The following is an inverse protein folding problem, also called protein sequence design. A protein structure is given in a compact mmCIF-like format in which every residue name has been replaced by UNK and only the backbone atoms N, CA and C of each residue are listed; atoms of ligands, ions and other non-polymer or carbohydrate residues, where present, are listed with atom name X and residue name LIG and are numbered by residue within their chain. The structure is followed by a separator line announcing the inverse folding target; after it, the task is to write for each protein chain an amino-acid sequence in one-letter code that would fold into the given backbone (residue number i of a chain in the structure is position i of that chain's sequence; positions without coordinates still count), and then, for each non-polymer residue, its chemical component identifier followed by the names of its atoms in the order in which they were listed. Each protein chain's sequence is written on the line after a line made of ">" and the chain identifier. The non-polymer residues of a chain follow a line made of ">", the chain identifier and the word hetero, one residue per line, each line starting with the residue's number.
data_IF_007915611599
#
_entry.id   IF_007915611599
#
_cell.length_a   1.000
_cell.length_b   1.000
_cell.length_c   1.000
_cell.angle_alpha   90.00
_cell.angle_beta   90.00
_cell.angle_gamma   90.00
#
_symmetry.space_group_name_H-M   'P 1'
#
loop_
_entity.id
_entity.type
_entity.pdbx_description
1 polymer ?
#
# COMPACT_ATOMS: atom_id res chain seq x y z
N UNK A 1 -15.58 -13.01 -24.97
CA UNK A 1 -14.51 -14.27 -24.68
C UNK A 1 -13.56 -13.79 -24.59
N UNK A 2 -13.24 -14.05 -23.07
CA UNK A 2 -11.57 -14.67 -22.35
C UNK A 2 -11.28 -16.00 -23.05
N UNK A 3 -10.76 -16.53 -23.57
CA UNK A 3 -10.32 -17.70 -24.65
C UNK A 3 -9.50 -18.61 -23.51
N UNK A 4 -8.69 -17.61 -22.74
CA UNK A 4 -8.03 -18.52 -21.25
C UNK A 4 -8.10 -17.56 -19.97
N UNK A 5 -7.64 -18.33 -19.19
CA UNK A 5 -7.82 -17.82 -17.87
C UNK A 5 -6.67 -16.79 -17.67
N UNK A 6 -6.39 -15.89 -16.66
CA UNK A 6 -5.61 -15.11 -16.76
C UNK A 6 -4.04 -15.19 -16.63
N UNK A 7 -3.74 -16.36 -16.10
CA UNK A 7 -2.72 -16.86 -15.22
C UNK A 7 -1.92 -17.68 -16.53
N UNK A 8 -2.26 -17.98 -17.87
CA UNK A 8 -2.00 -18.57 -18.24
C UNK A 8 -1.08 -17.38 -19.05
N UNK A 9 -1.83 -16.28 -18.96
CA UNK A 9 -1.06 -14.99 -20.19
C UNK A 9 0.62 -14.59 -19.21
N UNK A 10 0.42 -15.51 -17.58
CA UNK A 10 2.21 -15.10 -17.25
C UNK A 10 3.17 -15.94 -17.78
N UNK A 11 2.46 -17.50 -18.26
CA UNK A 11 3.11 -18.52 -18.82
C UNK A 11 3.83 -18.16 -20.27
N UNK A 12 2.73 -17.64 -20.89
CA UNK A 12 2.47 -17.21 -22.41
C UNK A 12 3.71 -16.03 -22.44
N UNK A 13 3.72 -14.83 -21.59
CA UNK A 13 5.11 -14.16 -21.18
C UNK A 13 5.85 -14.19 -21.25
N UNK A 14 6.60 -15.34 -20.08
CA UNK A 14 7.70 -15.71 -19.77
C UNK A 14 8.06 -16.57 -21.13
N UNK A 15 6.95 -17.15 -21.81
CA UNK A 15 7.98 -18.05 -23.04
C UNK A 15 8.24 -17.27 -24.41
N UNK A 16 7.13 -16.05 -24.52
CA UNK A 16 7.57 -14.91 -25.17
C UNK A 16 8.70 -14.19 -25.24
N UNK A 17 9.22 -13.83 -23.87
CA UNK A 17 10.53 -13.30 -23.14
C UNK A 17 11.47 -14.21 -23.30
N UNK A 18 11.59 -15.42 -23.14
CA UNK A 18 12.29 -16.12 -23.43
C UNK A 18 12.99 -16.70 -24.85
N UNK A 19 11.49 -16.58 -25.62
CA UNK A 19 11.47 -17.18 -26.99
C UNK A 19 12.40 -16.01 -27.71
N UNK A 20 11.88 -14.45 -27.61
CA UNK A 20 12.63 -13.36 -28.35
C UNK A 20 13.75 -13.16 -27.28
N UNK A 21 14.37 -13.32 -26.35
CA UNK A 21 15.67 -13.13 -25.64
C UNK A 21 16.96 -14.16 -26.33
N UNK A 22 16.35 -15.39 -26.71
CA UNK A 22 16.63 -16.43 -27.32
C UNK A 22 16.90 -16.47 -28.51
N UNK A 23 16.17 -16.02 -29.30
CA UNK A 23 16.51 -15.49 -30.57
C UNK A 23 17.12 -14.17 -30.99
N UNK A 24 16.96 -13.56 -30.56
CA UNK A 24 18.18 -11.98 -30.55
C UNK A 24 19.58 -12.59 -30.02
N UNK A 25 19.47 -13.05 -28.93
CA UNK A 25 20.74 -13.93 -28.46
C UNK A 25 21.60 -15.05 -29.44
N UNK A 26 20.77 -15.58 -30.06
CA UNK A 26 21.19 -17.23 -30.75
C UNK A 26 21.57 -17.00 -32.10
N UNK A 27 20.28 -16.35 -32.55
CA UNK A 27 20.06 -15.81 -33.59
C UNK A 27 20.68 -14.84 -34.66
N UNK A 28 20.30 -14.30 -34.16
CA UNK A 28 20.25 -12.92 -34.70
C UNK A 28 21.81 -12.15 -34.38
N UNK A 29 22.57 -12.45 -33.22
CA UNK A 29 23.65 -11.67 -33.03
C UNK A 29 24.89 -12.82 -32.90
N UNK A 30 24.53 -13.70 -33.49
CA UNK A 30 25.53 -15.13 -33.86
C UNK A 30 26.60 -15.22 -32.78
N UNK A 31 26.94 -15.78 -31.64
CA UNK A 31 28.02 -16.48 -31.35
C UNK A 31 29.61 -16.57 -30.80
N UNK A 32 29.39 -15.82 -29.61
CA UNK A 32 30.81 -16.59 -28.87
C UNK A 32 30.85 -15.70 -27.86
N UNK A 33 30.64 -14.76 -26.86
CA UNK A 33 30.80 -14.24 -25.77
C UNK A 33 29.49 -13.89 -25.54
N UNK A 34 28.76 -14.92 -24.67
CA UNK A 34 27.32 -14.83 -23.79
C UNK A 34 27.10 -13.58 -22.95
N UNK A 35 28.16 -13.29 -22.91
CA UNK A 35 27.93 -11.75 -21.50
C UNK A 35 28.47 -10.64 -22.30
N UNK A 36 29.74 -10.64 -23.04
CA UNK A 36 29.79 -9.22 -23.23
C UNK A 36 29.64 -8.61 -24.45
N UNK A 37 29.32 -9.47 -25.98
CA UNK A 37 28.88 -9.06 -26.87
C UNK A 37 27.69 -8.01 -26.44
N UNK A 38 26.72 -9.08 -25.71
CA UNK A 38 25.35 -8.61 -25.89
C UNK A 38 25.37 -6.56 -25.48
N UNK A 39 26.05 -6.26 -24.35
CA UNK A 39 26.05 -4.93 -23.95
C UNK A 39 26.95 -4.02 -24.98
N UNK A 40 27.54 -4.32 -26.07
CA UNK A 40 27.85 -3.85 -26.95
C UNK A 40 27.11 -3.87 -28.26
N UNK A 41 25.74 -3.68 -27.97
CA UNK A 41 24.45 -3.79 -28.91
C UNK A 41 23.29 -2.74 -28.06
N UNK A 42 22.45 -2.41 -28.86
CA UNK A 42 21.64 -1.56 -28.72
C UNK A 42 20.37 -2.36 -27.77
N UNK A 43 20.64 -3.47 -27.61
CA UNK A 43 19.56 -4.23 -27.25
C UNK A 43 18.75 -3.96 -25.89
N UNK A 44 19.18 -3.65 -25.24
CA UNK A 44 18.21 -3.58 -23.87
C UNK A 44 17.72 -1.97 -24.38
N UNK A 45 18.61 -1.21 -24.80
CA UNK A 45 17.80 -0.04 -24.71
C UNK A 45 16.20 0.04 -26.04
N UNK A 46 16.84 -1.20 -26.85
CA UNK A 46 15.71 -1.56 -27.62
C UNK A 46 14.10 -2.11 -26.76
N UNK A 47 14.85 -2.92 -25.52
CA UNK A 47 13.25 -3.40 -24.78
C UNK A 47 12.84 -2.25 -24.14
N UNK A 48 13.81 -1.22 -23.59
CA UNK A 48 12.85 -0.19 -23.00
C UNK A 48 12.01 0.89 -23.69
N UNK A 49 12.49 1.12 -25.28
CA UNK A 49 11.71 1.47 -26.33
C UNK A 49 10.20 0.74 -26.66
N UNK A 50 10.71 -0.55 -26.84
CA UNK A 50 9.68 -1.12 -27.24
C UNK A 50 8.57 -1.21 -26.27
N UNK A 51 9.03 -1.55 -24.73
CA UNK A 51 8.49 -1.36 -23.91
C UNK A 51 7.34 -0.10 -23.66
N UNK A 52 7.81 1.17 -23.50
CA UNK A 52 7.06 2.57 -24.12
C UNK A 52 6.05 1.82 -25.47
N UNK A 53 6.38 1.80 -26.37
CA UNK A 53 5.49 1.67 -27.30
C UNK A 53 4.50 1.26 -26.97
N UNK A 54 4.33 -0.57 -26.07
CA UNK A 54 3.17 -1.12 -26.37
C UNK A 54 2.66 -1.11 -24.81
N UNK A 55 3.15 0.12 -23.81
CA UNK A 55 2.12 0.75 -22.69
C UNK A 55 1.47 1.88 -23.46
N UNK A 56 2.11 2.66 -24.42
CA UNK A 56 1.69 3.79 -24.71
C UNK A 56 0.06 3.04 -25.90
N UNK A 57 0.68 2.01 -26.55
CA UNK A 57 -0.92 1.14 -27.22
C UNK A 57 -1.94 0.68 -26.71
N UNK A 58 -1.08 0.15 -25.52
CA UNK A 58 -2.15 -0.62 -24.80
C UNK A 58 -2.95 0.17 -23.87
N UNK A 59 -2.67 1.62 -23.75
CA UNK A 59 -3.08 2.59 -22.70
C UNK A 59 -4.22 3.48 -23.80
N UNK A 60 -3.35 3.68 -24.55
CA UNK A 60 -4.72 4.66 -25.97
C UNK A 60 -5.76 3.34 -26.27
N UNK A 61 -5.45 2.07 -26.54
CA UNK A 61 -6.65 1.01 -27.43
C UNK A 61 -7.48 0.60 -26.59
N UNK A 62 -7.16 0.43 -25.13
CA UNK A 62 -7.76 -0.27 -24.21
C UNK A 62 -8.17 0.06 -23.40
N UNK A 63 -7.40 1.28 -22.57
CA UNK A 63 -7.84 1.87 -21.22
C UNK A 63 -8.51 3.13 -21.74
N UNK A 64 -8.26 4.22 -22.30
CA UNK A 64 -8.22 5.35 -22.80
C UNK A 64 -10.11 5.49 -22.88
N UNK A 65 -10.47 4.14 -23.47
CA UNK A 65 -11.98 3.98 -24.29
C UNK A 65 -12.69 3.81 -22.78
N UNK A 66 -12.32 2.77 -22.11
CA UNK A 66 -12.92 3.01 -20.68
C UNK A 66 -12.73 3.45 -19.45
N UNK A 67 -11.78 3.99 -19.48
CA UNK A 67 -11.58 5.27 -18.26
C UNK A 67 -11.95 6.61 -18.60
N UNK A 68 -12.93 6.87 -19.62
CA UNK A 68 -13.35 8.02 -20.07
C UNK A 68 -13.74 9.04 -19.18
N UNK A 69 -14.81 8.61 -17.82
CA UNK A 69 -14.87 9.25 -17.10
C UNK A 69 -13.92 9.84 -16.08
N UNK A 70 -12.67 9.70 -16.05
CA UNK A 70 -10.90 9.32 -15.60
C UNK A 70 -10.43 10.40 -16.26
N UNK A 71 -10.79 11.18 -16.80
CA UNK A 71 -10.14 12.49 -17.91
C UNK A 71 -8.45 12.81 -16.99
N UNK A 72 -8.74 13.37 -15.47
CA UNK A 72 -7.48 13.73 -14.70
C UNK A 72 -6.60 12.90 -14.52
N UNK A 73 -6.72 11.58 -14.20
CA UNK A 73 -6.17 10.29 -14.27
C UNK A 73 -5.24 10.01 -16.08
N UNK A 74 -6.21 10.04 -16.84
CA UNK A 74 -5.76 9.89 -17.76
C UNK A 74 -4.65 10.96 -18.55
N UNK A 75 -4.94 12.52 -18.19
CA UNK A 75 -3.87 13.18 -18.37
C UNK A 75 -2.55 13.18 -17.49
N UNK A 76 -2.52 13.09 -16.16
CA UNK A 76 -1.51 12.94 -15.42
C UNK A 76 -0.83 11.56 -15.50
N UNK A 77 -0.92 10.34 -15.97
CA UNK A 77 -0.62 9.00 -17.05
C UNK A 77 0.03 10.02 -18.06
N UNK A 78 -0.44 10.80 -19.10
CA UNK A 78 0.21 11.59 -19.71
C UNK A 78 1.30 12.58 -19.85
N UNK A 79 0.86 12.73 -19.01
CA UNK A 79 2.15 13.94 -18.23
C UNK A 79 3.45 13.06 -17.80
N UNK A 80 3.09 12.03 -17.20
CA UNK A 80 4.46 10.75 -16.82
C UNK A 80 5.08 9.80 -17.70
N UNK A 81 4.34 9.23 -18.39
CA UNK A 81 4.55 8.69 -19.55
C UNK A 81 5.34 9.80 -20.44
N UNK A 82 4.96 11.01 -20.78
CA UNK A 82 5.91 11.91 -21.84
C UNK A 82 7.08 12.64 -20.68
N UNK A 83 7.45 12.03 -19.66
CA UNK A 83 8.18 12.91 -19.17
C UNK A 83 9.33 11.75 -18.91
N UNK A 84 8.67 10.47 -18.62
CA UNK A 84 9.63 9.33 -18.72
C UNK A 84 10.27 9.02 -20.41
N UNK A 85 9.74 9.01 -21.32
CA UNK A 85 10.16 9.57 -22.40
C UNK A 85 11.22 10.28 -22.77
N UNK A 86 10.64 11.70 -22.29
CA UNK A 86 11.80 12.85 -22.35
C UNK A 86 12.98 12.07 -21.71
N UNK A 87 12.87 11.98 -20.54
CA UNK A 87 14.02 11.80 -20.17
C UNK A 87 15.22 10.80 -20.60
N UNK A 88 14.47 9.61 -21.38
CA UNK A 88 14.75 8.57 -21.77
C UNK A 88 15.58 8.86 -22.95
N UNK A 89 15.05 9.22 -23.74
CA UNK A 89 15.69 9.53 -25.02
C UNK A 89 16.92 11.16 -24.73
N UNK A 90 16.42 11.89 -23.55
CA UNK A 90 17.87 12.87 -23.72
C UNK A 90 18.76 11.63 -22.89
N UNK A 91 18.62 10.88 -22.05
CA UNK A 91 20.20 9.92 -21.52
C UNK A 91 20.74 9.13 -22.90
N UNK A 92 19.79 8.81 -23.74
CA UNK A 92 20.03 8.28 -24.81
C UNK A 92 21.31 9.04 -25.82
N UNK A 93 20.91 10.58 -26.29
CA UNK A 93 20.88 11.84 -27.65
C UNK A 93 21.70 12.82 -26.54
N UNK A 94 22.03 12.76 -25.43
CA UNK A 94 23.28 13.92 -25.06
C UNK A 94 24.74 13.70 -25.59
N UNK A 95 25.04 14.54 -25.68
CA UNK A 95 26.82 14.33 -25.58
C UNK A 95 27.03 14.12 -23.59
N UNK A 96 27.65 12.77 -23.54
CA UNK A 96 28.17 12.41 -22.70
C UNK A 96 29.30 13.39 -22.15
N UNK A 97 29.93 14.17 -22.56
CA UNK A 97 31.35 15.14 -22.45
C UNK A 97 32.22 14.43 -23.44
N UNK A 98 32.29 14.19 -24.39
CA UNK A 98 32.92 13.92 -25.32
C UNK A 98 34.30 14.54 -25.49
N UNK A 99 35.61 14.35 -25.09
CA UNK A 99 36.75 14.73 -25.65
C UNK A 99 37.02 15.46 -27.05
N UNK A 100 37.81 16.49 -26.86
CA UNK A 100 37.82 17.12 -28.57
C UNK A 100 39.02 15.88 -29.04
N UNK A 101 39.06 15.57 -30.24
CA UNK A 101 40.44 15.05 -30.78
C UNK A 101 40.85 16.14 -31.88
N UNK A 102 42.26 15.97 -31.53
CA UNK A 102 43.32 16.97 -32.38
C UNK A 102 42.71 17.04 -34.47
N UNK A 103 42.76 18.29 -34.32
CA UNK A 103 41.75 18.92 -35.84
C UNK A 103 43.29 18.57 -36.82
N UNK A 104 44.38 18.61 -36.20
CA UNK A 104 46.05 18.72 -37.31
C UNK A 104 47.04 17.62 -37.00
N UNK A 105 47.47 17.31 -37.51
CA UNK A 105 49.27 16.63 -37.11
C UNK A 105 49.51 17.66 -36.57
N UNK A 106 49.74 19.06 -36.78
CA UNK A 106 50.62 20.08 -35.91
C UNK A 106 50.10 20.29 -34.80
N UNK A 107 48.69 19.90 -34.79
CA UNK A 107 48.55 20.18 -33.21
C UNK A 107 48.40 18.78 -32.45
N UNK A 108 48.43 18.10 -33.04
CA UNK A 108 48.97 16.60 -32.23
C UNK A 108 50.09 16.52 -32.14
N UNK A 109 51.02 16.52 -32.56
CA UNK A 109 52.81 16.81 -32.26
C UNK A 109 52.82 18.02 -31.22
N UNK A 110 52.18 18.85 -31.42
CA UNK A 110 52.04 20.45 -29.94
C UNK A 110 51.60 19.62 -29.17
N UNK A 111 50.49 18.80 -29.06
CA UNK A 111 50.30 18.12 -27.60
C UNK A 111 51.34 17.10 -26.96
N UNK A 112 51.89 16.22 -28.09
CA UNK A 112 52.70 15.39 -27.63
C UNK A 112 53.98 15.73 -27.03
N UNK A 113 54.54 16.82 -27.56
CA UNK A 113 55.57 17.59 -27.47
C UNK A 113 55.84 18.27 -25.70
N UNK A 114 54.24 18.63 -25.84
CA UNK A 114 53.48 19.37 -24.38
C UNK A 114 53.83 18.38 -22.92
N UNK A 115 53.03 17.33 -23.57
CA UNK A 115 53.33 16.35 -22.43
C UNK A 115 54.63 16.02 -22.21
N UNK A 116 55.21 15.46 -23.18
CA UNK A 116 56.37 15.18 -23.00
C UNK A 116 57.51 15.57 -22.13
N UNK A 117 57.43 16.86 -22.58
CA UNK A 117 57.99 18.26 -21.72
C UNK A 117 57.55 18.28 -19.90
N UNK A 118 56.71 17.76 -19.89
CA UNK A 118 56.52 17.89 -18.47
C UNK A 118 56.31 16.51 -18.08
N UNK A 119 56.58 15.49 -18.63
CA UNK A 119 57.17 14.32 -17.98
C UNK A 119 55.76 13.52 -18.12
N UNK A 120 54.27 14.05 -18.49
CA UNK A 120 53.44 13.68 -17.80
C UNK A 120 52.92 12.88 -19.58
N UNK A 121 53.62 12.52 -20.44
CA UNK A 121 53.01 11.68 -21.48
C UNK A 121 52.80 10.23 -21.65
N UNK A 122 51.83 9.74 -20.54
CA UNK A 122 51.50 8.39 -20.40
C UNK A 122 49.90 8.09 -20.72
N UNK A 123 49.87 6.87 -20.48
CA UNK A 123 48.27 6.30 -20.96
C UNK A 123 47.68 7.12 -19.83
N UNK A 124 47.49 7.63 -18.74
CA UNK A 124 46.71 8.77 -17.88
C UNK A 124 46.24 9.72 -18.63
N UNK A 125 47.14 10.75 -19.27
CA UNK A 125 46.84 11.95 -19.98
C UNK A 125 47.38 11.93 -21.68
N UNK A 126 46.98 11.05 -22.24
CA UNK A 126 47.07 10.73 -23.56
C UNK A 126 46.57 9.32 -23.98
N UNK A 127 45.82 9.57 -25.11
CA UNK A 127 44.87 8.81 -25.51
C UNK A 127 45.68 7.95 -26.53
N UNK A 128 46.05 6.61 -26.66
CA UNK A 128 46.71 6.40 -28.24
C UNK A 128 45.26 5.82 -28.97
N UNK A 129 44.15 5.44 -28.86
CA UNK A 129 42.89 5.19 -29.55
C UNK A 129 42.45 6.39 -30.23
N UNK A 130 42.03 7.49 -29.79
CA UNK A 130 42.01 8.65 -30.25
C UNK A 130 42.71 9.70 -30.75
N UNK A 131 44.19 9.34 -30.19
CA UNK A 131 45.19 10.32 -30.69
C UNK A 131 45.20 11.33 -30.33
N UNK A 132 44.70 11.68 -29.04
CA UNK A 132 44.58 13.11 -28.13
C UNK A 132 44.68 13.06 -26.94
N UNK A 133 44.60 14.39 -26.10
CA UNK A 133 45.23 14.90 -24.70
C UNK A 133 43.72 14.11 -23.97
N UNK A 134 43.82 12.86 -22.62
CA UNK A 134 42.95 12.76 -21.94
C UNK A 134 42.78 14.04 -20.56
N UNK A 135 41.73 14.67 -20.74
CA UNK A 135 41.52 15.32 -19.28
C UNK A 135 41.44 14.67 -18.09
N UNK A 136 41.95 14.89 -17.15
CA UNK A 136 41.81 14.35 -15.58
C UNK A 136 40.32 13.80 -15.37
N UNK A 137 40.46 12.72 -15.08
CA UNK A 137 39.29 11.55 -15.04
C UNK A 137 38.59 11.34 -16.03
N UNK A 138 38.84 11.66 -16.84
CA UNK A 138 38.47 11.15 -18.72
C UNK A 138 38.88 9.88 -19.08
N UNK A 139 37.86 8.63 -19.58
CA UNK A 139 38.29 7.32 -19.86
C UNK A 139 37.52 7.03 -21.59
N UNK A 140 38.71 6.50 -22.40
CA UNK A 140 38.01 6.00 -24.02
C UNK A 140 37.33 5.16 -23.54
N UNK A 141 36.30 5.22 -23.84
CA UNK A 141 35.18 3.87 -23.90
C UNK A 141 35.09 3.21 -25.24
N UNK A 142 35.53 1.67 -25.68
CA UNK A 142 35.84 1.33 -26.37
C UNK A 142 34.50 1.07 -27.39
N UNK A 143 33.08 0.78 -26.81
CA UNK A 143 32.19 1.06 -27.29
C UNK A 143 31.54 2.15 -28.12
N UNK A 144 31.75 3.05 -27.47
CA UNK A 144 31.43 4.45 -27.94
C UNK A 144 33.00 5.24 -29.02
N UNK A 145 33.92 3.88 -29.23
CA UNK A 145 34.85 4.70 -29.88
C UNK A 145 35.46 6.39 -29.34
N UNK A 146 35.62 6.41 -27.99
CA UNK A 146 35.60 7.73 -27.80
C UNK A 146 35.70 8.23 -26.42
N UNK A 147 36.61 9.20 -26.33
CA UNK A 147 37.21 9.65 -24.68
C UNK A 147 35.90 10.75 -24.36
N UNK A 148 35.70 10.08 -23.13
CA UNK A 148 34.40 10.80 -22.15
C UNK A 148 35.38 11.52 -20.85
N UNK A 149 34.92 12.91 -20.91
CA UNK A 149 35.36 13.48 -20.16
C UNK A 149 34.66 13.09 -18.14
N UNK A 150 35.30 13.31 -17.67
CA UNK A 150 34.40 12.56 -16.05
C UNK A 150 33.80 11.64 -16.31
N UNK A 151 34.12 10.14 -17.20
CA UNK A 151 33.82 9.05 -17.45
C UNK A 151 33.16 8.31 -16.34
N UNK A 152 32.18 8.05 -15.81
CA UNK A 152 31.72 7.02 -15.12
C UNK A 152 30.95 5.64 -15.54
N UNK A 153 30.74 5.25 -16.65
CA UNK A 153 30.39 4.16 -17.24
C UNK A 153 29.81 4.46 -18.92
N UNK A 154 29.87 2.93 -19.27
CA UNK A 154 29.14 2.86 -20.82
C UNK A 154 27.60 1.97 -20.30
N UNK A 155 26.58 2.67 -20.62
CA UNK A 155 25.44 2.13 -20.14
C UNK A 155 24.66 1.27 -21.19
N UNK A 156 24.54 -0.25 -21.31
CA UNK A 156 23.68 -0.64 -22.37
C UNK A 156 22.43 -0.17 -22.34
N UNK A 157 21.76 0.34 -21.40
CA UNK A 157 20.54 0.52 -20.66
C UNK A 157 20.01 1.33 -21.65
N UNK A 158 20.81 2.98 -21.98
CA UNK A 158 20.49 4.08 -22.73
C UNK A 158 21.40 4.12 -23.97
N UNK A 159 22.35 3.22 -24.18
CA UNK A 159 22.96 2.27 -25.40
C UNK A 159 23.87 3.69 -25.37
N UNK A 160 24.31 4.77 -24.52
CA UNK A 160 25.04 5.85 -24.80
C UNK A 160 25.99 6.03 -22.98
N UNK A 161 27.32 6.37 -23.41
CA UNK A 161 28.27 6.86 -22.13
C UNK A 161 27.42 7.80 -21.04
N UNK A 162 28.13 7.53 -20.15
CA UNK A 162 27.46 8.51 -18.75
C UNK A 162 28.97 9.37 -18.20
N UNK A 163 28.45 11.06 -18.10
CA UNK A 163 29.71 11.30 -18.20
C UNK A 163 29.67 12.88 -17.77
N UNK A 164 30.10 13.77 -17.70
CA UNK A 164 29.95 15.43 -17.23
C UNK A 164 28.64 15.61 -17.92
N UNK A 165 28.25 15.69 -19.14
CA UNK A 165 27.10 16.44 -19.55
C UNK A 165 26.02 15.68 -19.52
N UNK A 166 25.48 14.65 -18.85
CA UNK A 166 24.45 13.70 -18.44
C UNK A 166 24.62 12.98 -17.63
N UNK A 167 25.44 12.91 -16.74
CA UNK A 167 25.36 13.03 -15.72
C UNK A 167 24.74 13.95 -14.58
N UNK A 168 23.96 14.01 -13.45
CA UNK A 168 23.12 14.71 -13.17
C UNK A 168 24.08 15.46 -12.88
N UNK A 169 24.69 16.99 -12.77
CA UNK A 169 25.05 17.89 -12.27
C UNK A 169 24.58 18.20 -11.12
N UNK A 170 24.97 18.50 -9.21
CA UNK A 170 24.71 18.93 -8.45
C UNK A 170 24.51 20.49 -8.69
N UNK A 171 25.55 21.46 -9.47
CA UNK A 171 25.72 22.27 -9.61
C UNK A 171 24.72 23.19 -10.33
N UNK A 172 23.62 22.20 -11.27
CA UNK A 172 22.56 22.90 -11.60
C UNK A 172 21.15 22.66 -11.34
N UNK A 173 21.21 21.83 -9.80
CA UNK A 173 20.40 22.25 -8.95
C UNK A 173 19.94 22.88 -8.19
N UNK A 174 20.63 24.23 -8.23
CA UNK A 174 21.06 24.57 -7.04
C UNK A 174 21.07 26.34 -6.83
N UNK A 175 19.27 26.63 -7.64
CA UNK A 175 18.91 27.99 -7.64
C UNK A 175 17.76 27.83 -7.28
N UNK A 176 17.19 26.93 -7.09
CA UNK A 176 15.27 27.08 -6.18
C UNK A 176 15.18 25.76 -5.53
N UNK A 177 16.01 25.60 -4.74
CA UNK A 177 15.53 24.30 -3.63
C UNK A 177 14.50 24.83 -2.47
N UNK A 178 12.84 24.75 -2.69
CA UNK A 178 12.39 25.06 -1.87
C UNK A 178 11.93 24.29 -0.44
N UNK A 179 12.71 23.47 -0.15
CA UNK A 179 13.08 22.80 1.09
C UNK A 179 13.97 23.64 1.97
N UNK A 180 14.26 23.37 3.32
CA UNK A 180 15.07 23.75 4.38
C UNK A 180 16.37 22.75 3.61
N UNK A 181 17.61 23.60 3.67
CA UNK A 181 18.85 23.31 3.30
C UNK A 181 18.90 21.89 3.73
N UNK A 182 19.42 21.59 4.68
CA UNK A 182 19.22 20.29 5.17
C UNK A 182 18.79 18.91 4.37
N UNK A 183 17.51 19.44 4.19
CA UNK A 183 16.72 18.20 3.21
C UNK A 183 17.10 18.58 1.77
N UNK A 184 17.49 19.84 0.83
CA UNK A 184 17.58 20.31 0.13
C UNK A 184 19.49 19.16 -0.14
N UNK A 185 20.30 19.38 0.50
CA UNK A 185 21.29 18.58 0.90
C UNK A 185 21.39 16.82 0.42
N UNK A 186 20.84 16.64 1.17
CA UNK A 186 20.00 14.66 1.26
C UNK A 186 19.61 14.64 -0.06
N UNK A 187 18.54 15.36 0.11
CA UNK A 187 17.64 15.00 -2.11
C UNK A 187 18.33 15.20 -2.75
N UNK A 188 19.20 16.47 -3.11
CA UNK A 188 20.52 16.38 -4.27
C UNK A 188 21.69 15.26 -3.99
N UNK A 189 21.32 14.70 -2.98
CA UNK A 189 22.59 13.26 -3.21
C UNK A 189 21.75 11.77 -3.99
N UNK A 190 20.55 12.03 -3.20
CA UNK A 190 19.70 10.74 -3.56
C UNK A 190 18.05 11.09 -3.39
N UNK A 191 17.64 11.25 -4.16
CA UNK A 191 16.21 11.39 -4.48
C UNK A 191 15.36 10.55 -4.31
N UNK A 192 15.55 9.20 -4.96
CA UNK A 192 14.74 7.73 -4.82
C UNK A 192 15.13 7.53 -3.55
N UNK A 193 15.97 7.51 -2.75
CA UNK A 193 16.35 7.12 -1.44
C UNK A 193 15.13 7.60 -0.26
N UNK A 194 14.95 9.38 -0.40
CA UNK A 194 14.17 10.32 0.66
C UNK A 194 12.79 10.02 0.00
N UNK A 195 12.48 10.05 -1.09
CA UNK A 195 11.06 9.66 -1.66
C UNK A 195 10.84 8.25 -1.12
N UNK A 196 11.58 7.75 -1.00
CA UNK A 196 11.42 5.66 -0.72
C UNK A 196 11.13 5.86 1.00
N UNK A 197 12.06 6.51 1.70
CA UNK A 197 11.93 6.96 2.96
C UNK A 197 10.96 7.60 3.39
N UNK A 198 10.19 8.74 2.39
CA UNK A 198 9.33 9.55 3.02
C UNK A 198 7.97 8.62 2.80
N UNK A 199 7.97 7.57 1.88
CA UNK A 199 6.50 6.76 1.53
C UNK A 199 6.85 5.71 2.65
N UNK A 200 7.85 4.90 3.07
CA UNK A 200 7.33 4.08 4.64
C UNK A 200 7.46 4.44 5.92
N UNK A 201 7.80 5.65 5.69
CA UNK A 201 7.31 6.70 7.22
C UNK A 201 6.07 6.75 6.94
N UNK A 202 4.98 7.47 5.95
CA UNK A 202 3.76 7.27 5.81
C UNK A 202 2.93 5.72 6.25
N UNK A 203 4.09 4.76 5.14
CA UNK A 203 3.23 3.68 5.69
C UNK A 203 3.10 3.07 7.14
N UNK A 204 4.33 3.23 7.72
CA UNK A 204 4.81 3.16 8.95
C UNK A 204 3.95 3.54 10.03
N UNK A 205 3.44 5.03 9.58
CA UNK A 205 2.97 5.61 10.47
C UNK A 205 1.02 5.10 10.46
N UNK A 206 0.62 4.91 9.13
CA UNK A 206 -0.50 4.14 9.35
C UNK A 206 -0.70 2.34 10.24
N UNK A 207 -0.05 1.95 9.85
CA UNK A 207 0.63 0.85 10.60
C UNK A 207 0.71 0.78 11.62
N UNK A 208 1.16 2.05 12.34
CA UNK A 208 1.03 2.26 14.05
C UNK A 208 0.08 2.26 14.82
N UNK A 209 -1.00 3.37 14.04
CA UNK A 209 -2.14 4.17 14.09
C UNK A 209 -3.06 2.65 14.33
N UNK A 210 -3.28 2.01 13.28
CA UNK A 210 -3.87 0.50 13.22
C UNK A 210 -3.95 -0.25 14.22
N UNK A 211 -1.96 -0.55 15.06
CA UNK A 211 -1.48 -1.69 15.83
C UNK A 211 -2.03 -0.72 16.70
N UNK A 212 -1.82 0.41 17.49
CA UNK A 212 -2.70 0.76 18.91
C UNK A 212 -4.00 0.76 18.48
N UNK A 213 -5.09 1.21 17.66
CA UNK A 213 -6.01 1.17 17.90
C UNK A 213 -6.65 -0.41 17.40
N UNK A 214 -5.94 -1.20 17.16
CA UNK A 214 -6.50 -2.31 17.61
C UNK A 214 -6.14 -3.42 18.82
N UNK A 215 -4.74 -2.91 19.52
CA UNK A 215 -4.43 -3.16 20.41
C UNK A 215 -5.60 -2.79 21.58
N UNK A 216 -6.19 -1.68 21.45
CA UNK A 216 -6.85 -0.94 22.04
C UNK A 216 -8.33 -1.79 22.26
N UNK A 217 -8.64 -2.35 20.94
CA UNK A 217 -9.75 -2.44 20.52
C UNK A 217 -10.15 -3.82 21.33
N UNK A 218 -8.44 -5.24 21.10
CA UNK A 218 -8.69 -6.25 22.10
C UNK A 218 -8.34 -5.81 23.34
N UNK A 219 -7.84 -5.22 23.41
CA UNK A 219 -7.72 -4.63 25.59
C UNK A 219 -8.88 -4.45 26.23
N UNK A 220 -9.73 -4.19 25.43
CA UNK A 220 -11.14 -3.95 25.72
C UNK A 220 -12.41 -4.58 25.48
N UNK A 221 -12.21 -5.74 24.44
CA UNK A 221 -13.12 -6.88 23.95
C UNK A 221 -14.27 -6.00 23.35
N UNK A 222 -13.55 -5.25 21.86
CA UNK A 222 -14.66 -4.92 21.00
C UNK A 222 -14.25 -4.74 19.91
N UNK A 223 -14.91 -4.97 18.78
CA UNK A 223 -14.76 -4.93 17.21
C UNK A 223 -14.85 -3.82 16.93
N UNK A 224 -14.10 -3.56 15.79
CA UNK A 224 -14.07 -1.91 14.81
C UNK A 224 -15.70 -1.88 14.92
N UNK A 225 -16.61 -2.78 14.49
CA UNK A 225 -17.71 -2.71 14.09
C UNK A 225 -18.75 -1.78 15.44
N UNK A 226 -18.67 -2.57 16.48
CA UNK A 226 -19.39 -2.49 17.59
C UNK A 226 -18.80 -1.12 18.08
N UNK A 227 -17.53 -0.79 17.96
CA UNK A 227 -16.93 0.32 17.97
C UNK A 227 -17.49 2.11 17.40
N UNK A 228 -18.12 1.34 16.07
CA UNK A 228 -18.84 2.57 14.93
C UNK A 228 -19.88 2.57 14.90
N UNK A 229 -20.52 1.37 15.81
CA UNK A 229 -22.09 1.30 16.01
C UNK A 229 -22.90 1.18 17.13
N UNK A 230 -21.95 1.85 18.33
CA UNK A 230 -21.99 1.75 19.99
C UNK A 230 -23.60 1.63 20.09
N UNK A 231 -24.10 3.39 19.59
CA UNK A 231 -25.40 3.95 19.52
C UNK A 231 -26.76 2.68 18.96
N UNK A 232 -26.09 1.60 18.29
CA UNK A 232 -27.08 0.52 17.73
C UNK A 232 -27.14 -0.90 18.64
N UNK A 233 -26.28 -1.19 19.30
CA UNK A 233 -26.05 -2.08 20.63
C UNK A 233 -26.44 -2.01 22.11
N UNK A 234 -28.11 -2.23 22.09
CA UNK A 234 -28.37 -1.70 23.65
C UNK A 234 -27.61 -2.39 24.10
N UNK A 235 -26.73 -3.72 24.63
CA UNK A 235 -25.52 -4.36 25.82
C UNK A 235 -24.39 -3.42 25.74
N UNK A 236 -24.29 -2.18 24.93
CA UNK A 236 -23.60 -1.18 24.91
C UNK A 236 -23.84 -0.16 25.63
N UNK A 237 -24.98 -0.01 26.16
CA UNK A 237 -25.64 1.35 26.27
C UNK A 237 -26.57 2.09 24.81
N UNK A 238 -26.51 1.68 23.32
CA UNK A 238 -27.13 2.23 22.82
C UNK A 238 -28.79 1.65 22.35
N UNK A 239 -29.50 2.34 21.57
CA UNK A 239 -31.05 1.70 20.93
C UNK A 239 -31.13 0.50 21.06
N UNK A 240 -31.44 -0.54 22.01
CA UNK A 240 -32.47 -1.40 20.87
C UNK A 240 -31.74 -2.97 21.80
N UNK A 241 -32.53 -3.32 23.18
CA UNK A 241 -32.26 -4.42 24.08
C UNK A 241 -32.78 -5.96 23.69
N UNK A 242 -33.07 -6.05 22.28
CA UNK A 242 -33.01 -7.31 21.74
C UNK A 242 -32.29 -7.70 20.62
N UNK A 243 -31.83 -8.89 20.09
CA UNK A 243 -31.38 -9.54 18.63
C UNK A 243 -32.60 -9.66 18.02
N UNK A 244 -33.63 -9.13 18.12
CA UNK A 244 -34.76 -9.20 17.09
C UNK A 244 -35.02 -7.63 16.50
N UNK A 245 -34.77 -6.71 17.62
CA UNK A 245 -34.40 -5.29 17.26
C UNK A 245 -33.14 -4.43 16.69
N UNK A 246 -31.94 -5.42 17.00
CA UNK A 246 -30.96 -5.33 16.00
C UNK A 246 -30.68 -5.90 14.74
N UNK A 247 -31.14 -7.21 14.48
CA UNK A 247 -31.13 -7.52 12.66
C UNK A 247 -32.17 -6.59 11.76
N UNK A 248 -32.13 -5.60 11.66
CA UNK A 248 -33.40 -4.50 10.97
C UNK A 248 -33.32 -4.82 9.37
N UNK A 249 -32.79 -6.11 9.38
CA UNK A 249 -32.54 -6.38 7.66
C UNK A 249 -32.94 -8.10 7.47
N UNK A 250 -34.25 -8.31 7.47
CA UNK A 250 -34.40 -9.42 7.65
C UNK A 250 -35.74 -9.53 6.27
N UNK A 251 -35.78 -10.27 5.13
CA UNK A 251 -36.86 -9.75 4.49
C UNK A 251 -38.05 -10.02 4.87
N UNK A 252 -39.41 -9.09 4.60
CA UNK A 252 -40.80 -8.79 4.04
C UNK A 252 -40.94 -9.99 2.76
N UNK A 253 -41.20 -11.15 3.04
CA UNK A 253 -42.06 -11.42 1.74
C UNK A 253 -43.38 -10.98 1.45
N UNK A 254 -44.12 -10.16 0.78
CA UNK A 254 -44.96 -10.16 0.54
C UNK A 254 -46.32 -10.16 1.35
N UNK A 255 -46.80 -9.25 1.08
CA UNK A 255 -48.91 -9.15 1.34
C UNK A 255 -48.65 -7.36 0.75
N UNK A 256 -49.44 -7.32 -0.18
CA UNK A 256 -50.09 -5.81 -0.83
C UNK A 256 -50.75 -4.62 -0.08
N UNK A 257 -50.30 -3.38 -0.39
CA UNK A 257 -50.86 -2.39 -0.15
C UNK A 257 -50.67 -1.12 0.79
N UNK A 258 -49.81 -0.31 0.22
CA UNK A 258 -49.10 1.40 0.64
C UNK A 258 -48.01 1.44 0.71
N UNK A 259 -47.56 2.54 -0.32
CA UNK A 259 -46.47 3.70 -0.44
C UNK A 259 -47.35 4.78 0.63
N UNK A 260 -46.16 5.71 1.25
CA UNK A 260 -44.64 5.82 1.08
C UNK A 260 -43.63 6.18 1.97
N UNK A 261 -42.37 6.10 1.88
CA UNK A 261 -41.62 6.46 2.49
C UNK A 261 -40.33 5.90 2.14
N UNK A 262 -39.34 6.46 1.31
CA UNK A 262 -38.22 6.08 0.99
C UNK A 262 -37.11 6.07 2.17
N UNK A 263 -36.79 5.37 3.33
CA UNK A 263 -35.89 5.34 4.15
C UNK A 263 -34.14 4.90 3.48
N UNK A 264 -33.62 6.16 2.84
CA UNK A 264 -32.29 6.45 2.39
C UNK A 264 -31.42 6.35 3.47
N UNK A 265 -30.61 5.25 4.63
CA UNK A 265 -29.91 5.81 5.49
C UNK A 265 -28.63 4.43 4.88
N UNK A 266 -28.56 4.05 4.21
CA UNK A 266 -26.93 3.35 3.69
C UNK A 266 -26.35 3.94 2.79
N UNK A 267 -26.53 5.33 2.71
CA UNK A 267 -24.98 5.86 2.07
C UNK A 267 -25.03 7.09 2.42
N UNK A 268 -23.37 6.46 3.49
CA UNK A 268 -22.85 7.63 4.20
C UNK A 268 -21.26 7.16 3.57
N UNK A 269 -20.77 6.72 2.90
CA UNK A 269 -19.80 6.72 2.30
C UNK A 269 -19.47 7.61 0.61
N UNK A 270 -20.68 8.13 0.66
CA UNK A 270 -20.72 9.00 -0.64
C UNK A 270 -21.47 10.62 -0.63
N UNK A 271 -20.81 11.43 -0.61
CA UNK A 271 -21.35 12.42 -0.35
C UNK A 271 -22.52 13.24 -1.49
N UNK A 272 -23.22 13.40 -1.16
CA UNK A 272 -24.79 13.82 -2.07
C UNK A 272 -24.77 15.39 -1.09
N UNK A 273 -24.29 16.61 -2.31
CA UNK A 273 -24.60 17.70 -1.56
C UNK A 273 -26.00 18.29 -2.35
N UNK A 274 -26.81 18.50 -1.23
CA UNK A 274 -28.14 19.28 -1.46
C UNK A 274 -28.18 20.55 -0.46
N UNK A 275 -28.43 21.37 -1.33
CA UNK A 275 -28.00 22.93 -0.22
C UNK A 275 -29.64 23.51 0.14
N UNK A 276 -29.22 23.56 1.19
CA UNK A 276 -30.29 24.76 2.09
C UNK A 276 -29.63 25.96 2.48
N UNK A 277 -29.91 27.59 2.52
CA UNK A 277 -29.64 28.65 2.85
C UNK A 277 -29.46 28.93 4.23
N UNK A 278 -28.73 29.20 4.83
CA UNK A 278 -28.01 30.64 5.52
C UNK A 278 -26.87 30.58 6.36
N UNK A 279 -26.12 31.54 6.17
CA UNK A 279 -25.19 32.27 7.05
C UNK A 279 -23.53 31.94 7.28
N UNK A 280 -22.50 32.15 7.21
CA UNK A 280 -22.13 33.99 6.84
C UNK A 280 -21.04 33.65 6.51
N UNK A 281 -20.36 34.43 5.60
CA UNK A 281 -18.99 34.72 4.69
C UNK A 281 -17.79 35.60 5.60
N UNK A 282 -16.70 34.95 5.70
CA UNK A 282 -15.99 35.65 6.27
C UNK A 282 -14.73 34.73 5.93
N UNK A 283 -13.71 35.76 5.29
CA UNK A 283 -12.58 35.88 4.91
C UNK A 283 -11.49 35.05 4.82
N UNK A 284 -10.26 35.13 3.87
CA UNK A 284 -9.38 34.20 3.03
C UNK A 284 -8.41 33.79 3.91
N UNK A 285 -7.89 32.65 3.66
CA UNK A 285 -6.51 31.82 3.64
C UNK A 285 -6.04 31.76 5.22
N UNK A 286 -6.30 30.54 5.63
CA UNK A 286 -5.33 29.75 6.74
C UNK A 286 -6.31 28.40 7.08
N UNK A 287 -5.64 27.25 5.85
CA UNK A 287 -5.82 25.87 5.50
C UNK A 287 -6.13 25.18 4.41
N UNK A 288 -5.86 25.77 3.62
CA UNK A 288 -5.46 24.96 2.18
C UNK A 288 -4.81 24.09 2.07
N UNK A 289 -4.07 23.50 2.44
CA UNK A 289 -2.82 22.17 2.63
C UNK A 289 -3.76 21.10 3.60
N UNK A 290 -3.97 21.18 4.63
CA UNK A 290 -4.12 20.41 5.92
C UNK A 290 -5.64 19.80 5.23
N UNK A 291 -6.89 20.27 4.80
CA UNK A 291 -7.95 19.69 4.84
C UNK A 291 -7.47 18.23 3.67
N UNK A 292 -6.92 18.83 1.85
CA UNK A 292 -6.38 17.85 1.49
C UNK A 292 -5.60 16.84 1.34
N UNK A 293 -4.64 16.90 2.53
CA UNK A 293 -3.86 16.15 2.70
C UNK A 293 -4.37 15.16 3.53
N UNK A 294 -4.91 15.69 4.50
CA UNK A 294 -6.42 14.57 5.13
C UNK A 294 -7.32 13.62 4.49
N UNK A 295 -7.65 14.77 3.76
CA UNK A 295 -8.88 13.82 2.77
C UNK A 295 -8.16 12.93 1.49
N UNK A 296 -7.10 13.41 1.33
CA UNK A 296 -5.85 12.33 0.09
C UNK A 296 -5.36 11.14 1.42
N UNK A 297 -4.90 11.32 2.40
CA UNK A 297 -4.64 10.44 3.15
C UNK A 297 -5.57 9.26 4.17
N UNK A 298 -6.83 10.01 3.95
CA UNK A 298 -8.05 9.11 4.68
C UNK A 298 -7.81 9.59 6.29
N UNK A 299 -6.95 10.45 7.18
CA UNK A 299 -6.92 10.28 8.28
C UNK A 299 -8.60 11.37 8.65
N UNK A 300 -9.11 12.29 7.63
CA UNK A 300 -10.21 13.04 8.03
C UNK A 300 -11.59 12.01 8.97
N UNK A 301 -11.73 10.57 7.96
CA UNK A 301 -12.49 9.48 8.80
C UNK A 301 -11.81 9.01 9.84
N UNK A 302 -10.59 9.27 10.55
CA UNK A 302 -10.85 8.92 11.84
C UNK A 302 -10.40 10.03 12.96
N UNK A 303 -10.03 11.84 12.48
CA UNK A 303 -9.95 12.56 12.73
C UNK A 303 -11.10 13.63 12.61
N UNK A 304 -12.10 13.66 11.91
CA UNK A 304 -13.21 14.58 12.39
C UNK A 304 -14.46 13.88 13.24
N UNK A 305 -14.86 14.71 13.63
CA UNK A 305 -16.16 14.84 15.14
C UNK A 305 -16.89 13.95 15.11
N UNK A 306 -17.63 13.31 14.36
CA UNK A 306 -18.52 11.87 14.61
C UNK A 306 -17.62 10.69 15.11
N UNK A 307 -16.00 10.49 14.70
CA UNK A 307 -15.16 9.19 14.92
C UNK A 307 -14.62 9.42 16.13
N UNK A 308 -14.30 10.70 16.03
CA UNK A 308 -13.16 10.81 17.55
C UNK A 308 -14.41 11.15 18.56
N UNK A 309 -15.55 11.69 18.57
CA UNK A 309 -16.68 11.20 19.59
C UNK A 309 -17.31 9.86 19.91
N UNK A 310 -17.22 9.08 18.76
CA UNK A 310 -17.73 7.34 18.85
C UNK A 310 -16.57 6.81 19.50
N UNK A 311 -15.35 7.05 19.54
CA UNK A 311 -14.16 6.78 20.14
C UNK A 311 -14.21 7.72 21.39
N UNK A 312 -14.48 8.21 21.63
CA UNK A 312 -14.45 8.72 23.22
C UNK A 312 -15.57 8.71 23.79
N UNK A 313 -17.06 8.34 23.39
CA UNK A 313 -17.80 7.21 24.37
C UNK A 313 -18.08 5.73 24.35
N UNK A 314 -16.80 5.24 23.52
CA UNK A 314 -16.59 3.80 23.13
C UNK A 314 -16.08 4.12 24.41
N UNK A 315 -14.70 4.49 24.57
CA UNK A 315 -13.97 4.65 25.93
C UNK A 315 -14.79 4.43 27.09
N UNK A 316 -15.81 5.08 27.13
CA UNK A 316 -16.82 5.23 28.84
C UNK A 316 -17.85 4.07 28.74
N UNK A 317 -17.92 3.30 27.65
CA UNK A 317 -19.51 2.81 27.48
C UNK A 317 -18.88 1.28 28.16
N UNK A 318 -19.97 0.94 29.14
CA UNK A 318 -20.15 -0.54 29.81
C UNK A 318 -20.39 -1.63 28.43
N UNK A 319 -18.99 -2.22 28.45
CA UNK A 319 -19.02 -3.58 27.97
C UNK A 319 -18.93 -4.70 28.56
N UNK A 320 -20.39 -5.68 28.62
CA UNK A 320 -20.28 -6.80 29.18
C UNK A 320 -19.32 -8.24 28.45
N UNK A 321 -18.57 -7.79 27.43
CA UNK A 321 -17.34 -8.68 27.48
C UNK A 321 -16.08 -8.50 28.02
N UNK A 322 -16.19 -6.84 28.64
CA UNK A 322 -15.01 -6.38 29.12
C UNK A 322 -14.70 -7.13 30.32
N UNK A 323 -13.74 -7.98 30.63
CA UNK A 323 -12.90 -8.43 32.10
C UNK A 323 -11.93 -8.08 32.60
N UNK A 324 -11.29 -7.14 31.96
CA UNK A 324 -10.18 -6.47 32.12
C UNK A 324 -8.94 -7.00 30.86
N UNK A 325 -7.94 -6.40 31.17
CA UNK A 325 -7.17 -5.74 30.08
C UNK A 325 -6.14 -6.97 29.65
N UNK A 326 -5.35 -7.98 30.61
CA UNK A 326 -4.76 -9.01 30.38
C UNK A 326 -5.85 -9.99 29.99
N UNK A 327 -6.75 -10.44 30.80
CA UNK A 327 -7.99 -11.75 30.23
C UNK A 327 -8.32 -10.91 29.20
N UNK A 328 -9.20 -9.98 28.29
CA UNK A 328 -9.80 -9.82 27.19
C UNK A 328 -8.10 -10.19 26.07
N UNK A 329 -7.06 -9.88 26.33
CA UNK A 329 -5.93 -9.95 25.54
C UNK A 329 -5.63 -11.53 25.57
N UNK A 330 -6.33 -11.84 26.50
CA UNK A 330 -5.89 -13.32 26.28
C UNK A 330 -7.10 -14.32 26.02
N UNK A 331 -8.09 -14.01 25.87
CA UNK A 331 -9.58 -14.15 25.89
C UNK A 331 -9.60 -14.15 24.01
N UNK A 332 -9.02 -13.10 23.38
CA UNK A 332 -9.08 -12.89 22.21
C UNK A 332 -8.14 -14.03 21.30
N UNK A 333 -7.06 -14.26 21.90
CA UNK A 333 -5.83 -15.18 21.20
C UNK A 333 -6.81 -17.05 21.63
N UNK A 334 -7.77 -16.58 22.64
CA UNK A 334 -8.27 -18.36 22.96
C UNK A 334 -9.71 -17.79 22.61
N UNK A 335 -10.35 -17.43 21.95
CA UNK A 335 -11.71 -17.44 21.12
C UNK A 335 -12.79 -17.33 21.93
N UNK A 336 -12.58 -16.78 23.10
CA UNK A 336 -13.52 -16.84 23.88
C UNK A 336 -13.19 -17.99 24.91
N UNK A 337 -12.54 -18.61 25.20
CA UNK A 337 -12.23 -19.83 26.28
C UNK A 337 -12.37 -19.33 27.57
N UNK A 338 -11.72 -18.00 28.22
CA UNK A 338 -11.57 -17.34 29.14
C UNK A 338 -12.94 -16.72 29.60
N UNK A 339 -13.74 -16.02 28.64
CA UNK A 339 -15.17 -16.02 28.84
C UNK A 339 -16.25 -17.09 28.96
N UNK A 340 -15.65 -18.58 28.80
CA UNK A 340 -16.52 -19.33 28.41
C UNK A 340 -17.98 -19.53 27.53
N UNK A 341 -17.05 -18.30 26.15
CA UNK A 341 -18.50 -18.37 25.10
C UNK A 341 -17.60 -18.94 23.74
N UNK A 342 -19.11 -19.36 23.31
CA UNK A 342 -19.14 -19.72 21.90
C UNK A 342 -19.53 -18.63 20.94
N UNK A 343 -18.59 -17.87 20.51
CA UNK A 343 -19.16 -16.47 19.44
C UNK A 343 -19.79 -16.83 18.34
N UNK A 344 -19.87 -18.09 17.73
CA UNK A 344 -20.46 -18.34 17.04
C UNK A 344 -21.62 -19.47 17.11
N UNK A 345 -22.25 -19.75 18.53
CA UNK A 345 -23.32 -20.06 18.76
C UNK A 345 -24.03 -18.95 19.85
N UNK A 346 -23.44 -18.00 20.33
CA UNK A 346 -23.83 -16.45 21.20
C UNK A 346 -24.67 -15.41 20.63
N UNK A 347 -26.34 -16.37 21.02
CA UNK A 347 -27.24 -15.22 20.75
C UNK A 347 -27.73 -14.13 21.76
N UNK A 348 -27.28 -14.38 22.64
CA UNK A 348 -28.03 -13.60 23.31
C UNK A 348 -27.07 -13.07 24.46
N UNK A 349 -27.02 -11.86 25.36
CA UNK A 349 -25.95 -11.48 26.47
C UNK A 349 -26.92 -11.54 27.68
N UNK A 350 -26.02 -12.47 28.39
CA UNK A 350 -26.92 -12.84 29.88
C UNK A 350 -27.35 -11.61 31.21
N UNK A 351 -27.84 -11.15 31.43
CA UNK A 351 -28.33 -9.83 31.93
C UNK A 351 -27.68 -9.44 33.47
N UNK A 352 -27.06 -10.14 33.25
CA UNK A 352 -26.25 -9.94 34.72
C UNK A 352 -24.96 -9.65 34.54
N UNK A 353 -24.20 -9.84 32.85
CA UNK A 353 -23.06 -9.75 32.48
C UNK A 353 -22.16 -11.69 32.41
N UNK A 354 -21.23 -11.78 31.56
CA UNK A 354 -20.67 -12.63 31.42
C UNK A 354 -19.74 -13.29 32.24
N UNK A 355 -18.82 -12.09 33.29
CA UNK A 355 -18.28 -12.24 34.74
C UNK A 355 -18.82 -13.08 35.35
N UNK A 356 -19.84 -12.19 35.49
CA UNK A 356 -20.80 -12.93 36.85
C UNK A 356 -21.68 -14.29 36.64
N UNK A 357 -22.18 -14.24 35.35
CA UNK A 357 -22.58 -15.84 34.93
C UNK A 357 -21.54 -16.92 34.80
N UNK A 358 -20.52 -16.41 34.77
CA UNK A 358 -19.11 -17.42 35.03
C UNK A 358 -19.02 -17.44 36.36
N UNK A 359 -18.61 -16.60 37.11
CA UNK A 359 -18.58 -16.70 38.60
C UNK A 359 -19.71 -18.07 39.64
N UNK A 360 -21.12 -16.97 38.65
CA UNK A 360 -21.95 -18.04 39.23
C UNK A 360 -22.30 -19.73 38.72
N UNK A 361 -21.92 -19.72 37.68
CA UNK A 361 -21.98 -21.14 36.79
C UNK A 361 -20.41 -22.33 37.95
N UNK A 362 -19.28 -21.23 38.25
CA UNK A 362 -18.21 -21.98 39.26
C UNK A 362 -18.76 -22.04 40.37
N UNK A 363 -19.44 -21.40 41.14
CA UNK A 363 -19.69 -21.68 42.49
C UNK A 363 -21.06 -22.72 42.23
N UNK A 364 -21.96 -22.87 41.75
CA UNK A 364 -23.12 -24.05 41.07
C UNK A 364 -22.18 -25.10 41.21
N UNK A 365 -21.56 -25.79 40.27
CA UNK A 365 -20.29 -26.46 40.09
C UNK A 365 -19.66 -27.12 41.44
N UNK A 366 -19.56 -26.28 42.46
CA UNK A 366 -18.29 -26.02 43.27
C UNK A 366 -19.65 -27.28 44.48
N UNK A 367 -20.68 -26.30 44.53
CA UNK A 367 -21.89 -27.01 45.05
C UNK A 367 -22.21 -28.43 44.78
N UNK A 368 -22.83 -28.82 43.24
CA UNK A 368 -22.92 -30.21 42.73
C UNK A 368 -22.04 -31.04 42.94
N UNK A 369 -20.77 -30.37 43.06
CA UNK A 369 -19.61 -31.50 43.66
C UNK A 369 -19.45 -32.25 44.59
N UNK A 370 -19.77 -31.05 45.83
CA UNK A 370 -19.86 -31.13 47.07
C UNK A 370 -21.32 -32.04 47.51
N UNK A 371 -22.11 -31.73 46.82
CA UNK A 371 -23.27 -32.65 46.77
C UNK A 371 -23.06 -34.23 46.17
N UNK A 372 -22.28 -34.31 45.12
CA UNK A 372 -22.00 -35.42 44.50
C UNK A 372 -21.03 -36.35 45.72
N UNK A 373 -20.63 -36.05 46.69
CA UNK A 373 -19.56 -36.68 47.76
C UNK A 373 -20.45 -37.25 48.43
N UNK A 374 -21.89 -36.83 48.58
CA UNK A 374 -22.70 -37.87 49.83
C UNK A 374 -23.76 -38.39 48.83
N UNK A 375 -22.76 -39.77 48.80
CA UNK A 375 -23.81 -41.19 48.61
C UNK A 375 -24.89 -41.23 47.18
N UNK A 376 -24.89 -42.98 46.74
CA UNK A 376 -25.32 -42.86 45.35
C UNK A 376 -26.87 -43.13 45.84
N UNK A 377 -28.15 -42.58 45.06
CA UNK A 377 -29.30 -43.36 45.14
C UNK A 377 -29.67 -43.55 43.81
N UNK A 378 -30.28 -44.73 43.76
CA UNK A 378 -30.85 -45.27 42.44
C UNK A 378 -31.98 -44.86 42.55
N UNK A 379 -32.81 -44.19 41.80
CA UNK A 379 -34.76 -44.30 41.20
C UNK A 379 -34.88 -43.90 40.06
N UNK A 380 -34.84 -44.82 38.84
CA UNK A 380 -35.38 -45.05 37.88
C UNK A 380 -36.57 -44.17 38.29
N UNK A 381 -37.55 -43.71 37.05
CA UNK A 381 -38.55 -44.12 36.40
C UNK A 381 -38.31 -43.14 35.07
N UNK A 382 -38.91 -43.99 34.17
CA UNK A 382 -38.39 -43.50 32.41
C UNK A 382 -40.27 -43.40 32.25
N UNK A 383 -40.52 -42.14 31.66
CA UNK A 383 -41.99 -41.87 30.76
C UNK A 383 -43.08 -42.01 31.24
N UNK A 384 -43.76 -40.14 31.42
CA UNK A 384 -44.98 -40.04 30.29
C UNK A 384 -45.00 -38.82 30.26
N UNK A 385 -45.57 -38.33 29.03
CA UNK A 385 -45.89 -37.02 28.99
C UNK A 385 -47.39 -36.76 29.37
N UNK A 386 -47.64 -35.72 30.04
CA UNK A 386 -48.60 -35.07 28.74
C UNK A 386 -48.59 -33.36 30.14
N UNK A 387 -48.62 -31.99 29.82
CA UNK A 387 -48.39 -30.94 30.02
C UNK A 387 -48.62 -30.36 31.45
N UNK A 388 -47.78 -28.63 31.57
CA UNK A 388 -48.48 -27.64 31.77
C UNK A 388 -47.40 -26.54 31.93
N UNK A 389 -47.57 -25.75 31.10
CA UNK A 389 -46.55 -24.56 31.58
C UNK A 389 -45.10 -24.29 32.00
N UNK A 390 -44.39 -23.70 32.08
CA UNK A 390 -43.39 -23.20 32.30
C UNK A 390 -42.19 -23.07 31.17
N UNK A 391 -42.13 -21.24 30.83
CA UNK A 391 -41.67 -20.76 30.24
C UNK A 391 -39.86 -20.98 29.96
N UNK A 392 -39.35 -21.94 29.50
CA UNK A 392 -38.05 -22.01 28.92
C UNK A 392 -37.80 -21.00 27.98
N UNK A 393 -37.11 -20.34 28.64
CA UNK A 393 -36.12 -19.05 27.56
C UNK A 393 -35.02 -19.64 27.19
N UNK A 394 -35.28 -20.77 25.71
CA UNK A 394 -34.07 -21.06 25.37
C UNK A 394 -32.45 -19.68 25.62
N UNK A 395 -31.59 -19.88 25.31
CA UNK A 395 -30.73 -21.02 25.63
C UNK A 395 -29.46 -20.79 25.25
N UNK A 396 -29.10 -20.92 26.66
CA UNK A 396 -27.10 -20.85 26.77
C UNK A 396 -26.69 -22.18 27.49
N UNK A 397 -26.38 -23.02 26.81
CA UNK A 397 -25.83 -24.41 26.87
C UNK A 397 -24.19 -23.96 26.96
N UNK A 398 -23.64 -25.16 28.37
CA UNK A 398 -22.63 -24.85 28.12
C UNK A 398 -21.66 -26.11 27.50
N UNK A 399 -20.38 -25.89 27.44
CA UNK A 399 -19.39 -26.70 27.14
C UNK A 399 -18.94 -27.70 28.28
N UNK A 400 -19.35 -29.34 28.04
CA UNK A 400 -18.36 -30.05 29.04
C UNK A 400 -16.86 -29.61 28.36
N UNK A 401 -16.28 -29.49 29.49
CA UNK A 401 -14.83 -29.94 28.76
C UNK A 401 -14.33 -31.35 28.52
N UNK A 402 -13.48 -31.64 27.51
CA UNK A 402 -13.22 -32.97 27.38
C UNK A 402 -11.24 -32.56 27.28
#
# INVERSE_FOLDING_TARGET
>A
MTILPWYTGIILALAEFFGMHHIVTRVLLNQALYTDGLSQTPYFSGIIAGTIVWVLYCWITRFVPHTQNHSLLNFLFAISVGLCIYNFFRAIMLDPGTCPKPTSDAELKSIIEELASEGRLNGQTFCIQCMGRKPLRSKHCRVCDKCIARSDHHCPWVWNCVGVNNHLDPSQISTSCPLPADLCAITTKDTFLVSVAFWVTLQLLWTFILLVTQLWQVARQMTTLEVSNLGRYGYMGGRGASLSNQLGHRHHRHSANSLPGVDSEDSSLVGSDTPNPDHRHAGPCAGCGSGFLMNLLGLDRFTKGKAVDGLARASKASNPFDIGIATNCKDFWTAGRELGVEYEALYDVPIEGFKEAKIRRERDEMDEGLSSSRKPRKSLFMGLGLGFGGNSRSGYEPVSQA
#
